data_IF_838806059035
#
_entry.id   IF_838806059035
#
_cell.length_a   1.000
_cell.length_b   1.000
_cell.length_c   1.000
_cell.angle_alpha   90.00
_cell.angle_beta   90.00
_cell.angle_gamma   90.00
#
_symmetry.space_group_name_H-M   'P 1'
#
loop_
_entity.id
_entity.type
_entity.pdbx_description
1 polymer ?
#
# COMPACT_ATOMS: atom_id res chain seq x y z
N UNK A 1 49.91 31.47 -44.24
CA UNK A 1 49.48 30.83 -43.53
C UNK A 1 49.30 31.37 -41.33
N UNK A 2 50.60 31.16 -41.18
CA UNK A 2 50.73 31.55 -39.63
C UNK A 2 50.40 32.84 -39.60
N UNK A 3 50.09 34.36 -40.75
CA UNK A 3 49.53 35.20 -40.67
C UNK A 3 48.36 35.46 -40.77
N UNK A 4 47.03 34.55 -41.04
CA UNK A 4 45.93 33.97 -41.21
C UNK A 4 45.94 33.70 -39.51
N UNK A 5 46.60 32.91 -39.25
CA UNK A 5 46.29 32.11 -37.81
C UNK A 5 46.50 33.60 -36.81
N UNK A 6 47.40 34.44 -36.59
CA UNK A 6 47.79 35.71 -35.57
C UNK A 6 46.32 36.47 -36.06
N UNK A 7 46.12 36.70 -37.40
CA UNK A 7 44.56 37.64 -37.22
C UNK A 7 43.57 37.09 -36.74
N UNK A 8 43.40 35.94 -37.23
CA UNK A 8 42.26 35.41 -36.15
C UNK A 8 42.42 35.00 -34.98
N UNK A 9 43.75 34.67 -34.35
CA UNK A 9 43.92 34.46 -32.57
C UNK A 9 44.51 36.35 -32.13
N UNK A 10 44.38 37.51 -32.86
CA UNK A 10 43.86 38.72 -32.74
C UNK A 10 42.28 39.28 -32.41
N UNK A 11 41.07 38.71 -33.31
CA UNK A 11 39.93 38.88 -33.31
C UNK A 11 39.57 38.44 -31.90
N UNK A 12 40.10 37.75 -31.22
CA UNK A 12 39.78 36.86 -29.50
C UNK A 12 40.63 37.95 -28.69
N UNK A 13 41.57 38.54 -28.70
CA UNK A 13 42.49 39.18 -28.04
C UNK A 13 43.46 38.47 -27.76
N UNK A 14 43.84 37.27 -28.55
CA UNK A 14 45.56 36.88 -28.48
C UNK A 14 46.61 36.84 -29.23
N UNK A 15 47.52 37.20 -28.33
CA UNK A 15 48.66 36.79 -29.47
C UNK A 15 49.41 36.18 -29.91
N UNK A 16 49.48 35.01 -30.80
CA UNK A 16 50.47 34.39 -31.33
C UNK A 16 51.88 34.52 -30.76
N UNK A 17 52.62 33.28 -29.77
CA UNK A 17 54.13 33.34 -29.81
C UNK A 17 54.71 32.37 -30.68
N UNK A 18 54.00 31.65 -31.57
CA UNK A 18 54.56 30.41 -32.73
C UNK A 18 55.48 31.63 -33.69
N UNK A 19 57.31 31.16 -33.98
CA UNK A 19 57.16 31.56 -34.60
C UNK A 19 57.37 31.30 -36.08
N UNK A 20 57.16 29.73 -36.06
CA UNK A 20 57.03 28.90 -37.46
C UNK A 20 55.69 28.68 -37.71
N UNK A 21 54.95 28.19 -38.81
CA UNK A 21 53.96 27.26 -39.17
C UNK A 21 54.29 26.32 -39.13
N UNK A 22 53.72 25.35 -38.52
CA UNK A 22 53.67 24.03 -38.50
C UNK A 22 52.80 23.19 -38.80
N UNK A 23 51.95 23.37 -39.42
CA UNK A 23 50.72 22.84 -40.49
C UNK A 23 49.47 23.20 -39.16
N UNK A 24 48.21 22.49 -39.68
CA UNK A 24 47.07 22.92 -39.97
C UNK A 24 46.70 22.34 -38.41
N UNK A 25 47.01 20.99 -37.98
CA UNK A 25 46.64 20.16 -37.40
C UNK A 25 47.76 20.43 -36.02
N UNK A 26 48.48 21.22 -36.29
CA UNK A 26 49.72 21.63 -34.83
C UNK A 26 48.98 22.45 -33.97
N UNK A 27 50.00 22.45 -32.85
CA UNK A 27 49.41 23.13 -31.93
C UNK A 27 50.97 24.07 -31.95
N UNK A 28 50.09 25.57 -31.82
CA UNK A 28 50.56 26.92 -31.83
C UNK A 28 50.14 27.36 -30.19
N UNK A 29 51.34 28.03 -29.17
CA UNK A 29 51.41 29.13 -28.43
C UNK A 29 50.70 30.30 -28.59
N UNK A 30 49.40 30.90 -27.30
CA UNK A 30 49.21 31.45 -27.44
C UNK A 30 49.26 32.74 -26.44
N UNK A 31 49.01 33.67 -26.38
CA UNK A 31 48.90 34.50 -24.99
C UNK A 31 47.42 35.07 -25.13
N UNK A 32 47.09 35.18 -23.77
CA UNK A 32 45.58 35.95 -24.17
C UNK A 32 45.82 37.49 -23.77
N UNK A 33 45.12 38.09 -23.41
CA UNK A 33 44.94 39.28 -22.68
C UNK A 33 45.11 39.57 -21.35
N UNK A 34 45.03 38.82 -20.31
CA UNK A 34 45.17 38.37 -19.35
C UNK A 34 46.75 37.65 -18.71
N UNK A 35 47.47 37.80 -20.00
CA UNK A 35 48.85 36.86 -20.13
C UNK A 35 49.43 35.84 -19.23
N UNK A 36 48.06 34.85 -19.97
CA UNK A 36 48.09 33.51 -20.11
C UNK A 36 48.85 32.73 -20.92
N UNK A 37 49.28 31.68 -20.83
CA UNK A 37 50.48 31.33 -22.11
C UNK A 37 49.73 29.86 -22.01
N UNK A 38 48.93 29.61 -23.69
CA UNK A 38 48.50 28.10 -23.66
C UNK A 38 48.83 27.86 -24.81
N UNK A 39 48.45 26.36 -25.42
CA UNK A 39 48.19 25.83 -26.25
C UNK A 39 47.26 25.19 -27.39
N UNK A 40 47.06 25.88 -28.40
CA UNK A 40 46.16 25.34 -29.14
C UNK A 40 46.37 24.65 -30.98
N UNK A 41 45.39 24.11 -31.30
CA UNK A 41 45.19 23.30 -32.75
C UNK A 41 44.70 24.39 -33.51
N UNK A 42 46.00 25.20 -34.65
CA UNK A 42 45.12 25.67 -35.37
C UNK A 42 43.67 25.96 -36.41
N UNK A 43 43.93 24.47 -36.68
CA UNK A 43 42.07 23.74 -37.22
C UNK A 43 41.02 24.31 -36.64
N UNK A 44 41.44 24.45 -35.17
CA UNK A 44 40.00 24.91 -34.26
C UNK A 44 40.39 26.67 -34.31
N UNK A 45 41.12 27.37 -34.61
CA UNK A 45 40.78 28.76 -35.25
C UNK A 45 40.39 29.52 -36.15
N UNK A 46 40.71 28.42 -37.27
CA UNK A 46 40.87 28.65 -38.59
C UNK A 46 39.74 28.08 -39.25
N UNK A 47 38.79 26.89 -38.85
CA UNK A 47 37.86 26.16 -39.88
C UNK A 47 37.10 25.71 -38.87
N UNK A 48 36.99 25.57 -37.81
CA UNK A 48 35.95 25.26 -37.04
C UNK A 48 35.38 26.30 -35.99
N UNK A 49 33.81 26.07 -36.31
CA UNK A 49 33.00 27.02 -35.77
C UNK A 49 32.17 26.55 -34.19
N UNK A 50 33.14 26.08 -33.72
CA UNK A 50 32.32 25.25 -33.10
C UNK A 50 32.56 26.39 -31.13
N UNK A 51 31.86 27.29 -31.55
CA UNK A 51 31.86 28.38 -30.21
C UNK A 51 33.03 29.12 -30.19
N UNK A 52 33.21 30.68 -29.11
CA UNK A 52 33.83 31.43 -29.08
C UNK A 52 35.14 30.75 -28.32
N UNK A 53 36.19 30.58 -28.89
CA UNK A 53 37.24 30.11 -28.56
C UNK A 53 37.98 30.66 -27.11
N UNK A 54 37.87 30.31 -26.20
CA UNK A 54 38.20 31.08 -24.67
C UNK A 54 39.13 30.23 -24.26
N UNK A 55 40.48 31.30 -23.83
CA UNK A 55 41.68 30.76 -22.49
C UNK A 55 41.06 29.67 -21.62
N UNK A 56 41.37 28.23 -21.77
CA UNK A 56 41.31 28.10 -20.52
C UNK A 56 41.49 27.92 -19.23
N UNK A 57 42.76 29.04 -18.74
CA UNK A 57 42.68 29.62 -18.11
C UNK A 57 41.84 30.72 -17.20
N UNK A 58 41.50 31.84 -18.26
CA UNK A 58 40.70 32.32 -18.19
C UNK A 58 39.03 31.80 -17.47
N UNK A 59 38.91 31.00 -18.18
CA UNK A 59 37.79 30.07 -18.27
C UNK A 59 37.33 29.72 -16.81
N UNK A 60 38.48 29.37 -16.77
CA UNK A 60 38.40 28.41 -15.02
C UNK A 60 38.12 29.73 -14.11
N UNK A 61 39.17 30.63 -14.24
CA UNK A 61 39.63 31.78 -13.03
C UNK A 61 37.77 32.29 -13.18
N UNK A 62 37.01 32.86 -14.51
CA UNK A 62 35.61 33.01 -14.38
C UNK A 62 34.69 31.89 -13.98
N UNK A 63 34.94 30.85 -13.82
CA UNK A 63 33.90 30.21 -13.32
C UNK A 63 34.42 29.81 -11.93
N UNK A 64 35.51 30.24 -11.13
CA UNK A 64 35.86 30.61 -9.42
C UNK A 64 35.19 31.32 -9.40
N UNK A 65 35.72 32.38 -10.05
CA UNK A 65 34.81 33.94 -9.51
C UNK A 65 33.48 33.89 -9.09
N UNK A 66 32.97 33.36 -10.58
CA UNK A 66 31.31 33.17 -10.22
C UNK A 66 30.57 32.44 -9.42
N UNK A 67 31.26 31.15 -8.97
CA UNK A 67 31.07 30.30 -8.16
C UNK A 67 31.51 30.75 -6.28
N UNK A 68 32.27 31.65 -6.37
CA UNK A 68 33.26 31.85 -5.44
C UNK A 68 31.61 33.68 -5.10
N UNK A 69 31.59 34.22 -5.88
CA UNK A 69 30.64 35.24 -6.17
C UNK A 69 29.19 34.54 -5.58
N UNK A 70 28.90 33.61 -5.98
CA UNK A 70 27.56 33.04 -5.58
C UNK A 70 27.52 32.17 -4.29
N UNK A 71 28.40 32.18 -3.81
CA UNK A 71 28.52 31.96 -2.76
C UNK A 71 28.28 33.02 -1.54
N UNK A 72 29.35 34.26 -1.97
CA UNK A 72 29.12 35.79 -1.01
C UNK A 72 27.54 35.87 -1.00
N UNK A 73 27.16 35.95 -2.40
CA UNK A 73 25.62 36.34 -2.82
C UNK A 73 24.60 35.55 -1.51
N UNK A 74 25.00 34.19 -1.08
CA UNK A 74 24.31 33.52 -0.05
C UNK A 74 24.11 33.59 1.08
N UNK A 75 25.41 34.01 1.35
CA UNK A 75 26.22 34.18 2.66
C UNK A 75 26.98 33.03 2.95
N UNK A 76 27.18 31.98 1.94
CA UNK A 76 28.08 31.32 2.48
C UNK A 76 29.56 30.65 2.53
N UNK A 77 29.97 30.42 3.44
CA UNK A 77 31.66 30.19 3.72
C UNK A 77 32.09 28.37 3.33
N UNK A 78 33.46 28.91 2.88
CA UNK A 78 34.17 27.58 2.30
C UNK A 78 34.59 27.16 2.93
N UNK A 79 34.53 25.83 3.45
CA UNK A 79 35.35 25.44 4.46
C UNK A 79 36.63 24.23 4.37
N UNK A 80 36.34 23.80 2.93
CA UNK A 80 37.28 22.92 2.64
C UNK A 80 38.44 23.86 1.90
N UNK A 81 39.40 23.21 1.20
CA UNK A 81 40.52 24.25 0.83
C UNK A 81 39.96 24.97 -0.29
N UNK A 82 40.87 25.04 -1.57
CA UNK A 82 40.60 26.19 -2.75
C UNK A 82 39.74 25.44 -3.62
N UNK A 83 38.89 26.62 -4.53
CA UNK A 83 37.98 26.12 -5.17
C UNK A 83 38.83 24.96 -6.47
N UNK A 84 39.09 24.07 -6.76
CA UNK A 84 39.43 23.07 -7.65
C UNK A 84 38.83 23.02 -8.89
N UNK A 85 37.30 22.63 -9.06
CA UNK A 85 36.91 22.57 -9.96
C UNK A 85 35.15 22.22 -9.60
N UNK A 86 34.18 22.48 -10.68
CA UNK A 86 33.00 22.11 -10.43
C UNK A 86 32.66 20.51 -9.58
N UNK A 87 33.03 19.55 -10.23
CA UNK A 87 33.04 18.40 -9.77
C UNK A 87 33.45 17.98 -8.67
N UNK A 88 33.99 18.50 -8.14
CA UNK A 88 34.54 18.13 -6.68
C UNK A 88 33.47 18.86 -5.56
N UNK A 89 33.73 18.40 -4.59
CA UNK A 89 32.80 17.76 -3.47
C UNK A 89 33.70 19.18 -2.25
N UNK A 90 32.57 19.94 -1.84
CA UNK A 90 33.26 21.38 -1.28
C UNK A 90 32.41 20.99 0.30
N UNK A 91 33.14 21.13 1.56
CA UNK A 91 32.44 21.77 2.83
C UNK A 91 32.03 23.07 2.59
N UNK A 92 30.45 23.42 2.81
CA UNK A 92 29.99 25.00 2.63
C UNK A 92 29.58 25.12 4.01
N UNK A 93 29.29 26.06 4.61
CA UNK A 93 28.43 26.92 5.40
C UNK A 93 27.32 27.95 5.07
N UNK A 94 26.30 28.16 5.61
CA UNK A 94 25.38 29.06 5.16
C UNK A 94 25.86 30.04 6.00
N UNK A 95 24.79 31.16 5.83
CA UNK A 95 24.88 32.42 7.03
C UNK A 95 24.41 31.85 8.46
N UNK A 96 23.22 30.59 8.37
CA UNK A 96 22.42 30.14 9.55
C UNK A 96 23.61 29.10 10.06
N UNK A 97 24.52 29.21 9.72
CA UNK A 97 25.57 28.30 10.65
C UNK A 97 25.63 26.48 9.97
N UNK A 98 24.47 26.24 9.29
CA UNK A 98 24.60 24.53 8.51
C UNK A 98 25.86 23.97 7.80
N UNK A 99 26.21 23.28 7.88
CA UNK A 99 27.54 22.43 7.22
C UNK A 99 26.94 21.62 6.65
N UNK A 100 27.19 21.68 5.03
CA UNK A 100 27.28 20.76 4.53
C UNK A 100 28.40 20.08 3.48
N UNK A 101 27.86 18.75 2.90
CA UNK A 101 29.50 18.68 1.37
C UNK A 101 28.16 18.55 0.50
N UNK A 102 28.94 19.07 -0.64
CA UNK A 102 28.22 19.31 -1.66
C UNK A 102 29.02 20.00 -2.93
N UNK A 103 28.95 18.68 -4.36
CA UNK A 103 29.55 19.25 -5.41
C UNK A 103 29.55 20.84 -6.02
N UNK A 104 30.13 21.41 -6.48
CA UNK A 104 30.58 22.71 -7.02
C UNK A 104 29.34 22.82 -8.05
N UNK A 105 28.96 22.15 -8.87
CA UNK A 105 28.34 21.97 -9.98
C UNK A 105 26.66 22.27 -9.50
N UNK A 106 26.33 21.48 -7.98
CA UNK A 106 25.05 21.67 -7.76
C UNK A 106 25.00 23.42 -6.84
N UNK A 107 25.82 23.98 -6.46
CA UNK A 107 26.06 25.37 -6.33
C UNK A 107 25.97 26.16 -7.27
N UNK A 108 26.58 26.26 -8.24
CA UNK A 108 26.19 26.67 -9.88
C UNK A 108 25.09 26.47 -10.48
N UNK A 109 24.46 25.64 -10.31
CA UNK A 109 22.70 25.12 -10.85
C UNK A 109 21.88 26.16 -9.76
N UNK A 110 22.27 26.58 -8.55
CA UNK A 110 21.37 27.05 -7.70
C UNK A 110 21.01 25.98 -6.81
N UNK A 111 21.12 25.40 -6.33
CA UNK A 111 20.73 24.19 -5.17
C UNK A 111 21.32 24.77 -4.12
N UNK A 112 21.30 24.90 -3.00
CA UNK A 112 21.41 25.37 -1.30
C UNK A 112 21.50 24.63 -0.44
N UNK A 113 21.77 25.11 0.50
CA UNK A 113 21.73 24.79 1.94
C UNK A 113 20.79 23.42 1.84
N UNK A 114 20.41 22.45 2.73
CA UNK A 114 19.34 21.35 2.66
C UNK A 114 18.32 21.84 3.91
N UNK A 115 18.87 22.30 4.68
CA UNK A 115 17.85 22.54 5.80
C UNK A 115 17.21 23.75 5.80
N UNK A 116 18.15 24.86 5.24
CA UNK A 116 17.23 26.20 4.92
C UNK A 116 16.29 26.18 3.74
N UNK A 117 16.41 25.47 2.93
CA UNK A 117 15.71 24.83 1.90
C UNK A 117 14.60 23.91 2.20
N UNK A 118 14.44 22.97 3.30
CA UNK A 118 13.61 22.47 3.92
C UNK A 118 12.82 23.09 4.72
N UNK A 119 13.79 24.07 5.92
CA UNK A 119 13.03 25.46 6.38
C UNK A 119 11.93 26.43 5.91
N UNK A 120 12.16 26.51 4.37
CA UNK A 120 11.72 27.19 3.78
C UNK A 120 10.43 27.12 3.06
N UNK A 121 10.84 26.02 2.14
CA UNK A 121 9.72 24.55 1.71
C UNK A 121 8.60 24.93 2.96
N UNK A 122 9.10 24.41 3.96
CA UNK A 122 8.23 24.14 5.22
C UNK A 122 7.41 25.54 5.88
N UNK A 123 8.26 26.47 5.38
CA UNK A 123 8.01 28.13 5.62
C UNK A 123 6.46 28.86 4.84
N UNK A 124 7.02 28.64 3.54
CA UNK A 124 5.81 28.59 2.45
C UNK A 124 4.44 27.61 2.86
N UNK A 125 5.04 26.57 3.13
CA UNK A 125 3.79 25.46 3.51
C UNK A 125 2.55 25.84 4.41
N UNK A 126 3.68 26.35 5.63
CA UNK A 126 2.99 26.83 6.76
C UNK A 126 1.86 28.58 6.38
N UNK A 127 1.02 28.51 5.55
CA UNK A 127 0.24 29.48 5.36
C UNK A 127 -0.38 30.34 6.67
N UNK A 128 -0.03 31.03 7.26
CA UNK A 128 -0.83 31.70 8.94
C UNK A 128 -1.67 32.18 8.90
N UNK A 129 -2.81 31.39 8.01
CA UNK A 129 -3.91 31.20 8.38
C UNK A 129 -4.43 29.61 8.44
N UNK A 130 -3.57 28.78 8.64
CA UNK A 130 -3.35 27.01 8.71
C UNK A 130 -4.84 26.93 9.91
N UNK A 131 -4.35 27.51 11.45
CA UNK A 131 -5.43 27.72 12.61
C UNK A 131 -6.73 28.04 12.15
N UNK A 132 -6.68 29.45 11.72
CA UNK A 132 -8.12 29.84 10.90
C UNK A 132 -9.01 29.10 9.79
N UNK A 133 -8.11 28.09 9.39
CA UNK A 133 -8.60 27.18 8.48
C UNK A 133 -9.58 26.25 9.14
N UNK A 134 -8.57 25.91 10.31
CA UNK A 134 -9.31 24.67 11.26
C UNK A 134 -10.19 25.11 11.66
N UNK A 135 -9.87 26.39 12.15
CA UNK A 135 -11.60 26.50 13.05
C UNK A 135 -12.07 26.64 12.00
N UNK A 136 -12.47 27.58 11.32
CA UNK A 136 -13.73 27.45 10.18
C UNK A 136 -14.09 25.99 9.89
N UNK A 137 -13.11 25.37 9.40
CA UNK A 137 -13.92 23.58 9.33
C UNK A 137 -14.39 22.80 10.11
N UNK A 138 -13.80 23.34 11.18
CA UNK A 138 -14.22 22.41 12.56
C UNK A 138 -15.69 23.08 12.88
N UNK A 139 -16.07 24.27 12.59
CA UNK A 139 -17.08 24.97 13.18
C UNK A 139 -18.31 24.57 12.02
N UNK A 140 -17.73 24.56 10.68
CA UNK A 140 -18.69 23.82 9.25
C UNK A 140 -18.90 22.73 9.93
N UNK A 141 -18.35 21.65 10.59
CA UNK A 141 -18.94 20.40 10.80
C UNK A 141 -19.33 20.13 12.28
N UNK A 142 -20.24 21.01 12.79
CA UNK A 142 -20.82 20.89 13.91
C UNK A 142 -19.46 20.88 15.44
N UNK A 143 -17.94 21.10 15.45
CA UNK A 143 -17.08 21.10 16.22
C UNK A 143 -16.35 22.08 16.31
N UNK A 144 -15.36 22.08 17.39
CA UNK A 144 -14.73 22.88 17.50
C UNK A 144 -13.32 22.58 18.22
N UNK A 145 -12.36 23.56 17.49
CA UNK A 145 -10.55 23.08 17.65
C UNK A 145 -10.03 23.84 18.37
N UNK A 146 -9.89 23.22 19.61
CA UNK A 146 -9.04 23.16 20.71
C UNK A 146 -7.59 23.46 21.15
N UNK A 147 -6.89 22.98 19.75
CA UNK A 147 -5.31 23.74 19.71
C UNK A 147 -5.71 25.43 19.95
N UNK A 148 -4.44 25.89 20.26
CA UNK A 148 -4.22 27.68 20.09
C UNK A 148 -3.39 28.19 19.37
N UNK A 149 -2.55 26.90 18.68
CA UNK A 149 -1.42 27.04 18.42
C UNK A 149 -0.96 26.17 17.32
N UNK A 150 -0.43 26.97 16.07
CA UNK A 150 -0.65 26.05 14.67
C UNK A 150 1.06 25.79 14.76
N UNK A 151 1.60 24.92 14.35
CA UNK A 151 3.03 24.88 14.35
C UNK A 151 2.87 23.58 13.47
N UNK A 152 3.70 23.41 12.46
CA UNK A 152 3.97 22.76 11.50
C UNK A 152 4.66 20.98 11.96
N UNK A 153 5.58 21.19 13.16
CA UNK A 153 6.45 20.23 14.63
C UNK A 153 5.32 19.72 14.85
N UNK A 154 4.06 20.67 15.22
CA UNK A 154 2.48 19.85 15.98
C UNK A 154 1.92 18.99 14.62
N UNK A 155 1.91 17.95 14.37
CA UNK A 155 1.41 16.60 13.54
C UNK A 155 -0.28 16.67 14.15
N UNK A 156 -0.66 16.92 15.05
CA UNK A 156 -2.22 16.76 16.35
C UNK A 156 -2.18 17.96 16.52
N UNK A 157 -3.54 17.86 16.05
CA UNK A 157 -4.41 19.12 16.60
C UNK A 157 -5.76 18.36 17.43
N UNK A 158 -6.08 19.11 18.47
CA UNK A 158 -7.36 18.82 19.23
C UNK A 158 -8.41 19.32 18.39
N UNK A 159 -9.26 18.37 18.55
CA UNK A 159 -10.85 18.69 18.27
C UNK A 159 -11.87 17.89 19.01
N UNK A 160 -13.10 18.82 19.42
CA UNK A 160 -14.35 18.11 19.67
C UNK A 160 -15.28 18.15 18.65
N UNK A 161 -16.30 17.58 18.44
CA UNK A 161 -17.54 17.37 17.90
C UNK A 161 -18.45 17.92 19.11
N UNK A 162 -19.90 18.29 17.93
CA UNK A 162 -21.22 18.63 18.62
C UNK A 162 -21.50 16.86 19.64
N UNK A 163 -21.14 15.83 19.36
CA UNK A 163 -21.28 15.02 20.45
C UNK A 163 -20.26 14.91 21.83
N UNK A 164 -19.25 15.92 21.75
CA UNK A 164 -18.78 16.22 23.03
C UNK A 164 -17.48 14.55 22.66
N UNK A 165 -17.14 14.25 21.31
CA UNK A 165 -16.04 12.95 21.15
C UNK A 165 -14.61 14.29 21.02
N UNK A 166 -13.58 13.98 21.83
CA UNK A 166 -12.51 14.64 21.94
C UNK A 166 -11.58 14.01 21.03
N UNK A 167 -10.47 14.42 20.04
CA UNK A 167 -9.60 13.25 18.96
C UNK A 167 -8.19 14.41 18.96
N UNK A 168 -7.60 13.78 18.59
CA UNK A 168 -6.47 14.32 17.94
C UNK A 168 -6.07 13.84 16.21
N UNK A 169 -5.95 14.87 15.46
CA UNK A 169 -5.92 14.63 14.24
C UNK A 169 -5.15 15.42 13.26
N UNK A 170 -4.02 15.33 12.46
CA UNK A 170 -3.86 16.03 11.73
C UNK A 170 -4.37 17.33 10.82
N UNK A 171 -4.40 18.43 10.49
CA UNK A 171 -4.68 18.77 9.73
C UNK A 171 -5.00 18.87 8.50
N UNK A 172 -4.01 18.44 7.45
CA UNK A 172 -4.24 17.79 6.08
C UNK A 172 -5.60 16.83 6.33
N UNK A 173 -5.69 16.15 7.02
CA UNK A 173 -6.51 14.90 6.91
C UNK A 173 -8.04 15.82 7.54
N UNK A 174 -7.83 16.05 8.25
CA UNK A 174 -9.31 17.50 8.54
C UNK A 174 -9.50 18.21 6.92
N UNK A 175 -8.87 19.04 6.56
CA UNK A 175 -8.78 19.08 5.10
C UNK A 175 -9.32 18.36 4.20
N UNK A 176 -8.96 16.72 3.69
CA UNK A 176 -9.46 15.60 3.34
C UNK A 176 -10.52 15.51 3.37
N UNK A 177 -11.08 15.82 4.51
CA UNK A 177 -12.84 15.55 4.82
C UNK A 177 -12.85 14.32 6.28
N UNK A 178 -11.54 14.05 6.59
CA UNK A 178 -12.03 13.33 7.92
C UNK A 178 -12.23 13.94 9.34
N UNK A 179 -13.17 13.42 9.80
CA UNK A 179 -13.81 14.39 11.05
C UNK A 179 -13.56 13.45 12.62
N UNK A 180 -14.67 13.40 12.97
CA UNK A 180 -14.69 12.82 14.24
C UNK A 180 -15.37 11.01 13.86
N UNK A 181 -14.04 10.36 14.28
CA UNK A 181 -14.31 8.75 13.78
C UNK A 181 -15.24 8.36 14.64
N UNK A 182 -15.35 8.05 15.81
CA UNK A 182 -16.28 7.68 16.20
C UNK A 182 -17.68 8.27 16.30
N UNK A 183 -18.15 9.91 15.51
CA UNK A 183 -19.59 9.36 14.74
C UNK A 183 -19.06 8.86 13.72
N UNK A 184 -18.86 9.03 12.45
CA UNK A 184 -18.49 8.23 11.25
C UNK A 184 -18.66 6.97 11.86
N UNK A 185 -17.94 6.53 12.51
CA UNK A 185 -18.69 4.64 12.71
C UNK A 185 -20.08 4.71 13.59
N UNK A 186 -20.17 5.91 14.19
CA UNK A 186 -21.61 5.79 14.55
C UNK A 186 -22.96 6.11 13.45
N UNK A 187 -22.14 6.97 12.34
CA UNK A 187 -22.86 6.51 10.98
C UNK A 187 -23.03 5.09 9.78
N UNK A 188 -22.10 4.88 9.88
CA UNK A 188 -21.60 3.77 9.44
C UNK A 188 -21.60 2.75 9.57
N UNK A 189 -21.89 2.55 11.16
CA UNK A 189 -22.70 1.19 12.04
C UNK A 189 -24.26 1.51 11.78
N UNK A 190 -24.75 2.14 11.08
CA UNK A 190 -25.97 2.66 10.94
C UNK A 190 -27.11 2.03 9.72
N UNK A 191 -26.50 1.68 8.97
CA UNK A 191 -27.38 0.87 7.90
C UNK A 191 -27.83 -0.35 8.77
N UNK A 192 -28.14 -0.08 9.64
CA UNK A 192 -29.39 -1.22 10.93
C UNK A 192 -30.03 -1.67 9.47
N UNK A 193 -30.51 -2.54 8.37
CA UNK A 193 -31.80 -2.71 7.69
C UNK A 193 -32.81 -2.45 8.66
N UNK A 194 -33.42 -1.69 8.14
CA UNK A 194 -34.76 -1.84 9.09
C UNK A 194 -35.55 -2.66 9.62
N UNK A 195 -35.79 -3.84 8.51
CA UNK A 195 -36.26 -5.02 8.26
C UNK A 195 -35.21 -5.97 8.48
N UNK A 196 -34.15 -5.76 9.36
CA UNK A 196 -33.48 -6.96 9.81
C UNK A 196 -33.89 -8.03 10.55
N UNK A 197 -34.80 -7.61 12.06
CA UNK A 197 -35.27 -8.75 12.28
C UNK A 197 -36.62 -9.09 12.02
N UNK A 198 -37.15 -8.55 11.07
CA UNK A 198 -37.98 -9.27 10.37
C UNK A 198 -37.96 -10.60 9.75
N UNK A 199 -36.76 -10.32 8.81
CA UNK A 199 -35.89 -11.40 7.86
C UNK A 199 -35.22 -12.36 8.86
N UNK A 200 -34.82 -11.72 10.20
CA UNK A 200 -34.39 -13.23 11.13
C UNK A 200 -35.08 -13.56 11.80
N UNK A 201 -36.52 -13.41 11.85
CA UNK A 201 -37.37 -14.17 12.71
C UNK A 201 -38.35 -14.82 11.66
N UNK A 202 -38.38 -14.58 10.18
CA UNK A 202 -38.84 -15.08 9.22
C UNK A 202 -37.60 -16.46 8.98
N UNK A 203 -36.48 -15.97 8.29
CA UNK A 203 -34.95 -17.39 8.50
C UNK A 203 -35.86 -18.60 9.77
N UNK A 204 -35.98 -17.67 11.24
CA UNK A 204 -36.09 -18.71 12.23
C UNK A 204 -37.60 -19.48 11.60
N UNK A 205 -38.42 -18.95 11.62
CA UNK A 205 -39.44 -19.72 11.29
C UNK A 205 -39.64 -20.69 10.17
N UNK A 206 -38.98 -20.55 8.91
CA UNK A 206 -38.42 -21.23 8.29
C UNK A 206 -38.20 -22.29 8.41
N UNK A 207 -37.74 -22.38 9.04
CA UNK A 207 -36.50 -23.55 10.05
C UNK A 207 -36.96 -24.25 11.10
N UNK A 208 -38.41 -23.94 11.51
CA UNK A 208 -39.64 -24.36 12.50
C UNK A 208 -38.81 -24.07 13.83
N UNK A 209 -38.44 -22.88 13.84
CA UNK A 209 -38.18 -22.20 15.12
C UNK A 209 -38.67 -20.93 15.61
N UNK A 210 -38.03 -20.64 16.34
CA UNK A 210 -38.40 -18.69 17.02
C UNK A 210 -36.72 -18.34 17.00
N UNK A 211 -36.84 -16.82 16.47
CA UNK A 211 -35.99 -15.45 17.31
C UNK A 211 -36.15 -15.58 18.17
N UNK A 212 -35.49 -14.95 19.74
CA UNK A 212 -36.14 -14.41 20.88
C UNK A 212 -35.49 -13.29 21.02
N UNK A 213 -35.02 -12.39 19.80
CA UNK A 213 -34.56 -11.39 20.14
C UNK A 213 -35.61 -10.02 19.99
N UNK A 214 -35.56 -9.00 20.50
CA UNK A 214 -36.78 -8.08 20.56
C UNK A 214 -35.72 -6.45 19.56
N UNK A 215 -35.06 -6.77 19.61
CA UNK A 215 -34.12 -5.78 18.64
C UNK A 215 -32.75 -5.93 17.88
N UNK A 216 -32.66 -5.51 16.73
CA UNK A 216 -31.49 -6.47 15.73
C UNK A 216 -30.57 -4.52 15.83
N UNK A 217 -29.87 -5.12 15.97
CA UNK A 217 -28.75 -4.47 16.30
C UNK A 217 -27.59 -4.47 15.10
N UNK A 218 -27.35 -5.80 14.63
CA UNK A 218 -26.57 -5.58 12.72
C UNK A 218 -25.84 -6.97 13.10
N UNK A 219 -25.89 -7.26 11.71
CA UNK A 219 -25.32 -8.70 11.26
C UNK A 219 -24.21 -9.60 11.67
N UNK A 220 -23.29 -8.94 12.13
CA UNK A 220 -22.52 -9.27 13.20
C UNK A 220 -22.67 -9.77 14.97
N UNK A 221 -23.80 -9.01 15.00
CA UNK A 221 -23.72 -9.61 16.38
C UNK A 221 -24.69 -11.00 16.36
N UNK A 222 -24.54 -11.40 17.53
CA UNK A 222 -25.54 -12.36 18.54
C UNK A 222 -26.22 -12.64 19.10
N UNK A 223 -27.55 -13.52 18.32
CA UNK A 223 -29.31 -13.07 18.76
C UNK A 223 -29.63 -14.96 19.44
N UNK A 224 -30.26 -14.93 20.53
CA UNK A 224 -30.80 -16.19 21.15
C UNK A 224 -31.92 -17.14 20.01
N UNK A 225 -31.63 -17.94 19.72
CA UNK A 225 -32.81 -18.95 19.04
C UNK A 225 -33.79 -19.85 19.52
N UNK A 226 -34.66 -20.45 19.38
CA UNK A 226 -35.11 -21.80 19.95
C UNK A 226 -35.43 -22.37 19.42
N UNK A 227 -35.29 -23.91 18.45
CA UNK A 227 -35.98 -24.72 17.83
C UNK A 227 -37.02 -25.00 17.73
N UNK A 228 -37.50 -26.11 17.05
CA UNK A 228 -39.27 -26.81 17.43
C UNK A 228 -38.25 -27.67 18.39
N UNK A 229 -37.90 -28.43 18.89
CA UNK A 229 -37.18 -29.03 19.78
C UNK A 229 -36.59 -28.75 21.01
N UNK A 230 -37.14 -27.29 20.99
CA UNK A 230 -37.03 -26.82 22.35
C UNK A 230 -35.16 -26.15 22.31
N UNK A 231 -34.34 -26.36 21.41
CA UNK A 231 -33.24 -26.22 21.92
C UNK A 231 -32.82 -25.03 21.83
N UNK A 232 -31.79 -24.09 22.61
CA UNK A 232 -31.97 -22.89 22.77
C UNK A 232 -30.60 -22.72 22.31
N UNK A 233 -29.79 -21.53 21.42
CA UNK A 233 -28.82 -21.13 21.57
C UNK A 233 -28.63 -19.76 20.39
N UNK A 234 -26.95 -19.52 20.91
CA UNK A 234 -26.97 -17.91 20.56
C UNK A 234 -26.34 -17.82 19.11
N UNK A 235 -26.78 -17.85 18.00
CA UNK A 235 -25.92 -17.20 16.42
C UNK A 235 -26.08 -16.04 16.04
N UNK A 236 -25.14 -15.85 15.17
CA UNK A 236 -24.71 -14.42 14.02
C UNK A 236 -26.01 -14.61 13.11
N UNK A 237 -26.92 -13.50 12.89
CA UNK A 237 -27.64 -13.04 12.01
C UNK A 237 -27.24 -14.09 10.48
N UNK A 238 -25.77 -13.14 10.48
CA UNK A 238 -25.39 -13.61 9.00
C UNK A 238 -25.04 -15.11 8.99
N UNK A 239 -24.59 -16.05 9.88
CA UNK A 239 -24.49 -17.40 9.90
C UNK A 239 -26.31 -18.26 9.31
N UNK A 240 -27.29 -17.34 10.19
CA UNK A 240 -28.44 -17.73 10.19
C UNK A 240 -29.08 -17.91 8.60
N UNK A 241 -29.25 -16.58 8.17
CA UNK A 241 -28.81 -16.51 6.54
C UNK A 241 -28.12 -17.45 6.19
N UNK A 242 -26.95 -17.64 6.14
CA UNK A 242 -26.36 -18.81 5.26
C UNK A 242 -26.13 -20.18 4.84
N UNK A 243 -27.63 -20.50 6.50
CA UNK A 243 -28.54 -21.83 6.66
C UNK A 243 -27.91 -22.33 7.85
N UNK A 244 -27.21 -21.61 8.83
CA UNK A 244 -26.55 -22.58 9.53
C UNK A 244 -28.08 -22.57 10.69
N UNK A 245 -27.81 -23.49 11.41
CA UNK A 245 -28.95 -23.71 12.03
C UNK A 245 -28.90 -24.21 13.20
N UNK A 246 -29.96 -25.10 14.35
CA UNK A 246 -29.46 -25.57 15.87
C UNK A 246 -28.24 -26.71 15.20
N UNK A 247 -27.81 -26.82 16.01
CA UNK A 247 -25.92 -27.47 15.98
C UNK A 247 -26.70 -28.68 16.35
N UNK A 248 -26.99 -29.05 17.54
CA UNK A 248 -27.95 -30.42 18.42
C UNK A 248 -28.54 -30.77 17.65
N UNK A 249 -29.85 -30.18 16.98
CA UNK A 249 -30.54 -30.98 15.88
C UNK A 249 -30.23 -31.83 14.54
N UNK A 250 -28.69 -30.85 14.17
CA UNK A 250 -27.81 -31.51 13.00
C UNK A 250 -27.34 -31.91 13.40
N UNK A 251 -26.25 -32.69 14.93
CA UNK A 251 -26.05 -33.52 15.73
C UNK A 251 -26.84 -34.68 15.59
N UNK A 252 -28.02 -34.81 15.75
CA UNK A 252 -28.82 -35.86 15.85
C UNK A 252 -29.35 -36.53 14.87
N UNK A 253 -29.53 -35.55 13.64
CA UNK A 253 -29.60 -36.06 12.21
C UNK A 253 -28.51 -36.53 12.09
N UNK A 254 -27.54 -36.39 12.34
CA UNK A 254 -25.93 -37.56 12.17
C UNK A 254 -25.96 -38.61 12.89
N UNK A 255 -27.17 -38.78 14.05
CA UNK A 255 -26.48 -39.98 15.28
C UNK A 255 -27.75 -40.83 14.17
N UNK A 256 -27.24 -41.84 13.10
CA UNK A 256 -27.90 -42.79 12.82
C UNK A 256 -28.11 -44.00 13.59
N UNK A 257 -29.27 -44.07 13.66
CA UNK A 257 -30.38 -45.26 14.77
C UNK A 257 -30.22 -46.85 13.73
N UNK A 258 -30.14 -47.61 14.54
CA UNK A 258 -30.84 -49.08 14.24
C UNK A 258 -31.62 -49.08 13.47
N UNK A 259 -33.01 -47.76 13.50
CA UNK A 259 -34.29 -48.42 12.65
C UNK A 259 -33.48 -47.53 11.04
N UNK A 260 -32.95 -46.28 11.34
CA UNK A 260 -32.41 -45.74 10.41
C UNK A 260 -31.88 -46.54 9.38
N UNK A 261 -30.99 -47.93 9.61
CA UNK A 261 -30.11 -49.02 9.00
C UNK A 261 -30.94 -50.29 8.63
N UNK A 262 -32.13 -50.33 9.23
CA UNK A 262 -32.87 -51.06 8.85
C UNK A 262 -34.50 -50.52 7.41
N UNK A 263 -33.97 -49.22 7.47
CA UNK A 263 -35.15 -48.77 6.82
C UNK A 263 -34.36 -48.93 5.66
N UNK A 264 -32.85 -48.48 5.45
CA UNK A 264 -32.11 -48.39 4.92
C UNK A 264 -31.45 -49.85 3.77
N UNK A 265 -31.44 -50.95 4.24
CA UNK A 265 -32.02 -52.33 3.90
C UNK A 265 -33.54 -52.46 3.22
N UNK A 266 -34.13 -52.09 3.43
CA UNK A 266 -35.51 -52.54 3.13
C UNK A 266 -35.45 -51.42 2.01
N UNK A 267 -35.06 -50.35 2.01
CA UNK A 267 -34.91 -49.59 0.59
C UNK A 267 -34.73 -50.07 -0.73
N UNK A 268 -33.02 -51.19 -0.30
CA UNK A 268 -32.43 -51.73 -0.96
C UNK A 268 -33.03 -53.34 -1.25
N UNK A 269 -34.37 -53.20 -1.08
CA UNK A 269 -34.67 -55.34 -1.27
C UNK A 269 -34.03 -56.05 -0.26
N UNK A 270 -33.47 -55.70 0.85
CA UNK A 270 -33.25 -55.98 1.76
C UNK A 270 -33.35 -56.34 3.20
N UNK A 271 -32.42 -56.79 4.36
CA UNK A 271 -32.62 -56.50 5.77
C UNK A 271 -31.14 -56.62 6.14
N UNK A 272 -31.91 -55.86 7.34
CA UNK A 272 -30.32 -55.67 8.34
C UNK A 272 -31.04 -56.37 9.87
N UNK A 273 -30.27 -57.17 9.74
CA UNK A 273 -30.49 -58.46 11.22
C UNK A 273 -29.92 -57.76 12.04
N UNK A 274 -28.93 -57.01 12.40
CA UNK A 274 -28.32 -56.26 13.64
C UNK A 274 -29.77 -55.60 14.35
N UNK A 275 -29.44 -56.05 15.88
CA UNK A 275 -30.42 -55.41 16.70
C UNK A 275 -29.66 -53.91 17.54
N UNK A 276 -28.51 -53.49 17.32
CA UNK A 276 -28.09 -52.75 18.09
C UNK A 276 -27.26 -51.99 16.70
N UNK A 277 -26.62 -50.29 17.13
CA UNK A 277 -26.40 -49.93 16.52
C UNK A 277 -25.42 -48.73 17.11
N UNK A 278 -23.98 -49.54 17.35
CA UNK A 278 -22.75 -49.24 17.70
C UNK A 278 -21.95 -48.38 17.12
N UNK A 279 -22.58 -47.70 16.33
CA UNK A 279 -21.63 -46.02 15.18
C UNK A 279 -21.45 -46.90 13.98
N UNK A 280 -21.36 -45.88 12.78
CA UNK A 280 -20.83 -45.65 11.57
C UNK A 280 -19.67 -46.34 11.14
N UNK A 281 -18.81 -47.08 11.87
CA UNK A 281 -17.42 -47.86 11.56
C UNK A 281 -17.64 -49.46 12.53
N UNK A 282 -18.64 -49.83 13.64
CA UNK A 282 -18.90 -50.94 13.92
C UNK A 282 -19.52 -51.49 12.59
N UNK A 283 -19.44 -53.20 12.21
CA UNK A 283 -20.06 -54.06 11.20
C UNK A 283 -21.12 -54.45 11.73
N UNK A 284 -22.86 -54.66 10.69
CA UNK A 284 -23.78 -54.59 11.21
C UNK A 284 -23.77 -55.75 10.19
N UNK A 285 -24.83 -56.90 10.64
CA UNK A 285 -25.26 -57.49 9.64
C UNK A 285 -26.12 -57.65 8.31
N UNK A 286 -26.15 -58.01 7.40
CA UNK A 286 -26.93 -57.27 6.77
C UNK A 286 -27.77 -59.15 5.26
N UNK A 287 -28.50 -59.11 4.82
CA UNK A 287 -29.42 -59.39 3.78
C UNK A 287 -29.87 -58.99 3.04
N UNK A 288 -29.65 -59.78 1.59
CA UNK A 288 -29.85 -59.03 0.37
C UNK A 288 -31.83 -59.58 0.11
N UNK A 289 -32.42 -59.32 -1.26
CA UNK A 289 -33.42 -59.74 -1.95
C UNK A 289 -33.25 -61.36 -2.49
N UNK A 290 -32.16 -62.30 -2.35
CA UNK A 290 -32.05 -62.63 -2.64
C UNK A 290 -31.66 -63.94 -1.40
N UNK A 291 -31.91 -63.64 -0.32
CA UNK A 291 -30.95 -64.22 0.66
C UNK A 291 -29.73 -64.30 1.36
N UNK A 292 -28.75 -63.73 0.22
CA UNK A 292 -27.54 -64.06 0.56
C UNK A 292 -27.22 -62.97 1.89
N UNK A 293 -26.52 -63.14 2.93
CA UNK A 293 -26.14 -62.42 4.55
C UNK A 293 -24.73 -62.44 4.55
N UNK A 294 -24.26 -60.80 4.77
CA UNK A 294 -23.16 -60.89 4.91
C UNK A 294 -23.03 -59.60 6.12
N UNK A 295 -21.70 -59.45 6.58
CA UNK A 295 -20.93 -58.39 7.50
C UNK A 295 -20.40 -57.21 6.49
N UNK A 296 -21.01 -55.66 7.21
CA UNK A 296 -20.93 -54.44 6.82
C UNK A 296 -20.68 -53.57 7.48
N UNK A 297 -19.82 -52.17 7.26
CA UNK A 297 -20.29 -51.11 7.75
C UNK A 297 -20.93 -50.16 7.28
N UNK A 298 -22.09 -49.84 7.95
CA UNK A 298 -23.03 -48.80 7.60
C UNK A 298 -22.21 -47.57 6.77
N UNK A 299 -21.77 -47.31 6.64
CA UNK A 299 -20.82 -45.99 5.84
C UNK A 299 -20.56 -46.70 4.18
N UNK A 300 -20.21 -48.19 4.71
CA UNK A 300 -19.75 -48.64 2.90
C UNK A 300 -21.09 -49.07 2.26
N UNK A 301 -22.19 -49.38 2.92
CA UNK A 301 -23.36 -49.35 2.46
C UNK A 301 -24.54 -48.42 2.30
N UNK A 302 -24.23 -47.23 3.09
CA UNK A 302 -24.02 -45.84 2.39
C UNK A 302 -24.08 -45.10 1.49
N UNK A 303 -22.62 -45.91 1.00
CA UNK A 303 -21.80 -45.28 -0.02
C UNK A 303 -22.09 -45.86 -1.31
N UNK A 304 -22.85 -47.01 -1.72
CA UNK A 304 -23.33 -47.77 -2.60
C UNK A 304 -22.94 -49.23 -2.44
N UNK A 305 -22.29 -49.33 -1.86
CA UNK A 305 -21.44 -51.16 -1.63
C UNK A 305 -22.90 -51.57 -1.56
N UNK A 306 -23.11 -52.87 -1.96
CA UNK A 306 -24.25 -54.10 -1.25
C UNK A 306 -23.80 -55.08 -1.28
N UNK A 307 -24.69 -56.50 -1.99
CA UNK A 307 -23.91 -57.42 -1.76
C UNK A 307 -23.25 -57.96 -2.61
N UNK A 308 -21.73 -58.72 -1.63
CA UNK A 308 -20.59 -58.94 -2.34
C UNK A 308 -21.25 -60.07 -3.58
N UNK A 309 -22.07 -61.05 -3.12
CA UNK A 309 -22.85 -62.35 -4.07
C UNK A 309 -23.43 -61.64 -5.25
N UNK A 310 -23.87 -60.49 -4.87
CA UNK A 310 -24.35 -60.46 -6.17
C UNK A 310 -23.95 -59.34 -7.28
N UNK A 311 -22.74 -58.78 -6.58
CA UNK A 311 -22.13 -58.23 -7.14
C UNK A 311 -21.02 -58.86 -8.14
N UNK A 312 -20.49 -60.27 -7.29
CA UNK A 312 -20.08 -60.95 -8.42
C UNK A 312 -20.95 -61.39 -9.69
N UNK A 313 -22.20 -62.43 -9.58
CA UNK A 313 -22.69 -62.80 -10.17
C UNK A 313 -23.20 -61.58 -11.23
N UNK A 314 -23.97 -60.25 -11.15
CA UNK A 314 -23.86 -60.04 -11.80
C UNK A 314 -22.62 -59.25 -12.90
N UNK A 315 -21.11 -59.59 -12.29
CA UNK A 315 -20.40 -59.34 -13.29
C UNK A 315 -20.08 -60.12 -14.12
N UNK A 316 -20.66 -61.52 -13.83
CA UNK A 316 -19.80 -62.62 -14.59
C UNK A 316 -21.05 -62.69 -15.84
N UNK A 317 -22.55 -62.55 -15.60
CA UNK A 317 -23.39 -62.14 -16.57
C UNK A 317 -23.39 -61.01 -17.69
N UNK A 318 -22.76 -60.14 -16.96
CA UNK A 318 -21.73 -59.25 -18.25
C UNK A 318 -20.90 -59.04 -18.92
N UNK A 319 -20.39 -60.75 -18.62
CA UNK A 319 -18.81 -61.45 -19.61
C UNK A 319 -19.61 -61.97 -21.01
N UNK A 320 -20.17 -63.10 -20.40
CA UNK A 320 -21.24 -63.89 -21.52
C UNK A 320 -22.31 -63.17 -22.29
N UNK A 321 -22.38 -61.84 -22.45
CA UNK A 321 -23.29 -61.29 -23.06
C UNK A 321 -23.22 -60.10 -24.60
#
# INVERSE_FOLDING_TARGET
MLERLRQCAAKYGWQCLSSEWMGVNSRHQFTCARGHVFERVALTLLYRNSGVPVCVFCQQEDIRDRWLGKLAERGGTLLSGPFTGLFERYQIRCAEGHEWSVAGRKISEGRWCPVCAHGDATRRSCHSDGLARLHARAQARGGKCLSTHYTIESHLYRFECEKGHRWEARANDIFRGTWCGRCAKLTSSGQVDPNGLVRLQAAASEKGGVCLADAYVGSAEKYPFRCALGHEWLAIASQIWLGHWCRQCAGLKLRQTIDNMQALAAARGGLCLSTEYLGRRTKLTWQCHRGHVWESRPINISAGTWCPQCAITNRTRRRDS
#
